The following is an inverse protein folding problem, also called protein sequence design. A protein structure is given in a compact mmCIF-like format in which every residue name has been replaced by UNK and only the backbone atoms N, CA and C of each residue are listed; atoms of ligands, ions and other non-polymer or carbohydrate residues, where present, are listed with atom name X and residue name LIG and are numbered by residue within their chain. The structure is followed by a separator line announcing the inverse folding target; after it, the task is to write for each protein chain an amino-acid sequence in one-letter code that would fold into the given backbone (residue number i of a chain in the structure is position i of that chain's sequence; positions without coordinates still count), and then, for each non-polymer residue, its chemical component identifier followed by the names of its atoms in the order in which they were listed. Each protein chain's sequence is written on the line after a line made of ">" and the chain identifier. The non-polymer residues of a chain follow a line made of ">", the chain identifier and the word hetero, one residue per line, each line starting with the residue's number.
data_IF_297524175099
#
_entry.id   IF_297524175099
#
_cell.length_a   1.000
_cell.length_b   1.000
_cell.length_c   1.000
_cell.angle_alpha   90.00
_cell.angle_beta   90.00
_cell.angle_gamma   90.00
#
_symmetry.space_group_name_H-M   'P 1'
#
loop_
_entity.id
_entity.type
_entity.pdbx_description
1 polymer ?
#
# COMPACT_ATOMS: atom_id res chain seq x y z
N UNK A 1 8.08 122.43 -45.72
CA UNK A 1 7.90 120.91 -45.69
C UNK A 1 8.42 119.81 -46.19
N UNK A 2 9.91 119.97 -46.25
CA UNK A 2 11.06 118.56 -46.42
C UNK A 2 11.22 118.65 -44.89
N UNK A 3 11.57 119.48 -44.14
CA UNK A 3 11.56 119.54 -42.64
C UNK A 3 10.20 118.72 -41.75
N UNK A 4 9.65 119.08 -41.94
CA UNK A 4 8.02 118.45 -41.61
C UNK A 4 7.93 116.87 -41.32
N UNK A 5 8.48 116.62 -43.01
CA UNK A 5 8.46 115.25 -43.19
C UNK A 5 9.05 114.59 -42.42
N UNK A 6 10.62 114.89 -42.46
CA UNK A 6 11.90 114.47 -41.49
C UNK A 6 11.82 114.25 -40.19
N UNK A 7 10.91 115.46 -39.30
CA UNK A 7 10.66 115.66 -37.53
C UNK A 7 9.66 114.39 -37.81
N UNK A 8 8.18 114.11 -38.52
CA UNK A 8 7.45 112.97 -38.22
C UNK A 8 7.88 111.63 -38.21
N UNK A 9 8.76 111.88 -39.58
CA UNK A 9 9.47 110.12 -39.68
C UNK A 9 10.29 109.47 -38.17
N UNK A 10 11.12 110.45 -37.97
CA UNK A 10 12.00 110.10 -36.92
C UNK A 10 11.42 110.13 -35.64
N UNK A 11 9.94 110.37 -35.05
CA UNK A 11 9.54 110.44 -33.71
C UNK A 11 8.70 109.14 -33.66
N UNK A 12 7.62 109.01 -34.54
CA UNK A 12 6.98 107.62 -35.16
C UNK A 12 7.84 106.50 -35.15
N UNK A 13 8.80 106.96 -35.77
CA UNK A 13 9.85 105.33 -36.19
C UNK A 13 10.38 104.63 -35.05
N UNK A 14 10.88 106.21 -33.92
CA UNK A 14 11.78 106.06 -32.46
C UNK A 14 10.43 105.01 -31.49
N UNK A 15 9.23 105.79 -31.66
CA UNK A 15 7.92 105.03 -30.88
C UNK A 15 7.85 103.93 -31.00
N UNK A 16 7.90 102.95 -32.67
CA UNK A 16 7.53 102.11 -33.38
C UNK A 16 9.23 100.93 -32.74
N UNK A 17 9.96 101.65 -32.52
CA UNK A 17 10.92 100.81 -32.91
C UNK A 17 11.13 100.61 -30.80
N UNK A 18 10.88 101.41 -30.30
CA UNK A 18 10.43 101.18 -28.63
C UNK A 18 8.99 100.15 -28.41
N UNK A 19 8.34 100.24 -29.43
CA UNK A 19 7.12 99.57 -29.01
C UNK A 19 7.24 98.04 -29.69
N UNK A 20 8.33 97.85 -30.26
CA UNK A 20 8.79 97.09 -31.06
C UNK A 20 10.08 96.38 -30.30
N UNK A 21 11.19 96.45 -29.55
CA UNK A 21 11.74 96.50 -28.72
C UNK A 21 11.08 95.98 -26.89
N UNK A 22 10.08 97.05 -27.17
CA UNK A 22 9.27 96.57 -25.13
C UNK A 22 8.58 95.38 -25.85
N UNK A 23 7.97 95.17 -26.59
CA UNK A 23 6.81 94.04 -27.35
C UNK A 23 7.68 92.73 -26.95
N UNK A 24 9.22 92.81 -26.95
CA UNK A 24 10.06 91.79 -27.18
C UNK A 24 10.36 91.15 -25.99
N UNK A 25 10.53 92.43 -25.07
CA UNK A 25 11.13 91.98 -23.57
C UNK A 25 10.76 91.41 -22.88
N UNK A 26 11.16 90.66 -21.82
CA UNK A 26 10.63 89.72 -21.61
C UNK A 26 9.73 90.05 -19.98
N UNK A 27 9.90 91.11 -19.47
CA UNK A 27 9.12 91.94 -18.27
C UNK A 27 7.59 93.16 -18.14
N UNK A 28 7.61 93.39 -19.70
CA UNK A 28 6.58 94.32 -20.11
C UNK A 28 5.27 94.35 -19.72
N UNK A 29 5.02 94.80 -18.43
CA UNK A 29 3.71 95.05 -17.97
C UNK A 29 2.97 95.83 -18.61
N UNK A 30 1.57 96.48 -19.38
CA UNK A 30 1.20 97.32 -20.06
C UNK A 30 1.72 98.50 -21.25
N UNK A 31 1.66 98.38 -22.26
CA UNK A 31 1.78 98.93 -22.93
C UNK A 31 0.37 100.04 -23.48
N UNK A 32 0.61 101.21 -22.78
CA UNK A 32 -0.27 102.20 -22.79
C UNK A 32 0.39 103.65 -23.87
N UNK A 33 -0.44 103.55 -25.25
CA UNK A 33 -0.01 104.57 -25.74
C UNK A 33 -1.07 105.83 -25.76
N UNK A 34 -0.65 107.16 -25.34
CA UNK A 34 -1.24 107.83 -25.20
C UNK A 34 -1.91 108.16 -26.24
N UNK A 35 -2.98 108.15 -27.84
CA UNK A 35 -2.88 108.87 -28.65
C UNK A 35 -3.98 110.55 -29.08
N UNK A 36 -2.99 110.88 -28.88
CA UNK A 36 -4.01 112.18 -29.00
C UNK A 36 -4.72 112.60 -30.04
N UNK A 37 -5.94 112.68 -29.73
CA UNK A 37 -7.17 112.95 -30.39
C UNK A 37 -7.42 114.00 -31.62
N UNK A 38 -6.47 115.30 -31.69
CA UNK A 38 -6.76 115.94 -32.94
C UNK A 38 -5.76 116.52 -33.49
N UNK A 39 -5.79 115.79 -34.67
CA UNK A 39 -5.13 116.27 -35.96
C UNK A 39 -5.87 116.11 -36.77
N UNK A 40 -6.28 116.85 -37.95
CA UNK A 40 -7.43 117.49 -39.18
C UNK A 40 -7.04 117.19 -40.02
N UNK A 41 -7.46 116.52 -41.29
CA UNK A 41 -7.42 116.61 -43.03
C UNK A 41 -5.84 116.65 -43.50
N UNK A 42 -5.33 115.12 -43.82
CA UNK A 42 -4.63 115.29 -44.80
C UNK A 42 -4.57 113.83 -44.90
N UNK A 43 -4.80 113.11 -45.99
CA UNK A 43 -5.01 111.71 -46.36
C UNK A 43 -3.94 110.69 -46.20
N UNK A 44 -2.72 111.67 -46.06
CA UNK A 44 -1.68 110.27 -45.92
C UNK A 44 -1.01 110.06 -44.50
N UNK A 45 -1.62 111.16 -43.50
CA UNK A 45 -1.63 110.33 -42.15
C UNK A 45 -2.76 109.88 -41.57
N UNK A 46 -3.79 109.68 -42.08
CA UNK A 46 -4.85 108.59 -41.72
C UNK A 46 -4.53 106.80 -42.42
N UNK A 47 -3.66 107.01 -43.15
CA UNK A 47 -3.19 105.86 -44.19
C UNK A 47 -2.15 105.34 -43.04
N UNK A 48 -1.30 106.40 -43.03
CA UNK A 48 -0.05 105.96 -41.79
C UNK A 48 -0.75 105.36 -40.13
N UNK A 49 -1.98 105.79 -39.39
CA UNK A 49 -2.81 105.42 -38.59
C UNK A 49 -3.08 104.27 -38.84
N UNK A 50 -3.75 104.09 -39.78
CA UNK A 50 -4.42 102.82 -39.90
C UNK A 50 -3.06 101.47 -40.25
N UNK A 51 -2.15 101.61 -40.76
CA UNK A 51 -0.65 101.07 -41.11
C UNK A 51 -0.31 100.67 -39.45
N UNK A 52 -0.29 101.61 -38.69
CA UNK A 52 -0.01 101.35 -37.31
C UNK A 52 -0.85 100.49 -36.45
N UNK A 53 -1.97 100.78 -36.79
CA UNK A 53 -3.19 100.20 -35.89
C UNK A 53 -3.02 98.61 -36.91
N UNK A 54 -2.64 98.51 -38.09
CA UNK A 54 -2.78 96.66 -38.77
C UNK A 54 -1.32 96.31 -37.69
N UNK A 55 -0.24 96.91 -37.47
CA UNK A 55 0.90 96.33 -37.52
C UNK A 55 0.74 95.95 -35.72
N UNK A 56 0.05 97.17 -35.11
CA UNK A 56 -0.27 96.74 -33.62
C UNK A 56 -0.89 95.40 -33.36
N UNK A 57 -2.41 95.23 -34.49
CA UNK A 57 -3.05 94.09 -34.36
C UNK A 57 -2.60 93.04 -34.78
N UNK A 58 -1.82 92.78 -36.05
CA UNK A 58 -0.73 91.92 -36.58
C UNK A 58 0.26 90.96 -34.91
N UNK A 59 0.99 92.65 -34.65
CA UNK A 59 2.09 92.18 -33.23
C UNK A 59 1.03 91.53 -31.94
N UNK A 60 -0.11 92.22 -31.60
CA UNK A 60 -1.04 91.36 -30.88
C UNK A 60 -1.33 89.70 -30.79
N UNK A 61 -1.48 89.73 -32.18
CA UNK A 61 -1.98 88.38 -33.03
C UNK A 61 -0.43 87.42 -32.85
N UNK A 62 0.59 88.01 -33.10
CA UNK A 62 2.12 87.13 -33.30
C UNK A 62 1.79 87.20 -31.12
N UNK A 63 1.77 87.86 -30.87
CA UNK A 63 1.75 87.13 -29.57
C UNK A 63 1.19 86.43 -28.37
N UNK A 64 -0.04 86.63 -28.68
CA UNK A 64 -1.14 85.65 -28.58
C UNK A 64 -0.82 84.57 -29.33
N UNK A 65 -0.31 84.05 -30.43
CA UNK A 65 -0.15 83.00 -30.89
C UNK A 65 1.42 82.42 -30.27
N UNK A 66 2.49 82.97 -29.98
CA UNK A 66 3.31 82.70 -29.28
C UNK A 66 3.42 82.23 -27.83
N UNK A 67 2.85 82.93 -27.16
CA UNK A 67 2.01 82.43 -26.06
C UNK A 67 1.15 81.31 -25.65
N UNK A 68 0.50 81.04 -26.98
CA UNK A 68 -0.60 79.99 -27.43
C UNK A 68 0.54 79.15 -27.53
N UNK A 69 1.45 78.95 -28.46
CA UNK A 69 2.36 77.92 -28.68
C UNK A 69 3.21 77.13 -27.57
N UNK A 70 3.94 78.13 -26.51
CA UNK A 70 4.24 77.67 -25.48
C UNK A 70 3.58 77.12 -24.50
N UNK A 71 2.16 77.70 -24.12
CA UNK A 71 1.01 76.61 -23.39
C UNK A 71 0.84 75.43 -23.38
N UNK A 72 0.69 75.19 -25.44
CA UNK A 72 0.70 73.59 -25.76
C UNK A 72 1.92 73.23 -25.53
N UNK A 73 3.04 73.49 -25.68
CA UNK A 73 4.64 72.80 -25.50
C UNK A 73 4.56 72.52 -24.42
N UNK A 74 3.88 73.43 -23.50
CA UNK A 74 4.35 72.77 -22.00
C UNK A 74 3.06 71.79 -21.25
N UNK A 75 2.26 71.63 -22.11
CA UNK A 75 1.08 70.82 -21.96
C UNK A 75 1.66 69.20 -22.64
N UNK A 76 2.05 69.45 -23.83
CA UNK A 76 2.73 68.35 -24.60
C UNK A 76 3.67 67.58 -23.70
N UNK A 77 4.97 68.20 -23.24
CA UNK A 77 5.64 68.27 -22.58
C UNK A 77 5.18 67.35 -20.50
N UNK A 78 4.31 67.62 -20.23
CA UNK A 78 3.48 66.87 -19.38
C UNK A 78 2.87 66.15 -19.65
N UNK A 79 2.21 65.78 -20.79
CA UNK A 79 1.64 64.46 -21.22
C UNK A 79 2.60 63.34 -21.67
N UNK A 80 3.95 64.00 -21.88
CA UNK A 80 4.96 62.62 -22.63
C UNK A 80 5.79 62.78 -21.41
N UNK A 81 6.28 63.19 -20.24
CA UNK A 81 6.35 62.71 -18.96
C UNK A 81 5.48 61.83 -18.34
N UNK A 82 3.94 62.39 -18.18
CA UNK A 82 3.09 60.96 -18.09
C UNK A 82 3.20 59.41 -18.77
N UNK A 83 3.38 59.98 -19.77
CA UNK A 83 3.89 58.60 -20.97
C UNK A 83 4.83 58.06 -20.47
N UNK A 84 5.76 58.33 -20.26
CA UNK A 84 7.12 58.10 -19.82
C UNK A 84 6.83 57.36 -18.72
N UNK A 85 6.63 57.83 -17.54
CA UNK A 85 6.44 57.19 -15.98
C UNK A 85 5.32 55.79 -16.74
N UNK A 86 4.67 56.20 -17.59
CA UNK A 86 3.96 55.06 -17.60
C UNK A 86 4.02 53.60 -18.23
N UNK A 87 5.09 54.21 -19.38
CA UNK A 87 6.40 52.62 -19.76
C UNK A 87 6.95 52.43 -19.20
N UNK A 88 7.19 53.12 -18.09
CA UNK A 88 8.32 52.33 -17.12
C UNK A 88 7.51 51.69 -16.28
N UNK A 89 6.29 51.75 -15.87
CA UNK A 89 5.35 51.00 -15.06
C UNK A 89 5.26 49.83 -15.63
N UNK A 90 4.86 49.95 -17.32
CA UNK A 90 4.39 49.25 -17.66
C UNK A 90 5.74 47.90 -18.02
N UNK A 91 7.16 48.51 -18.62
CA UNK A 91 7.93 47.67 -18.44
C UNK A 91 8.40 46.54 -17.52
N UNK A 92 8.31 47.38 -16.15
CA UNK A 92 8.25 46.53 -14.91
C UNK A 92 7.20 45.35 -14.67
N UNK A 93 6.35 45.46 -15.28
CA UNK A 93 4.97 44.54 -15.26
C UNK A 93 4.87 43.71 -16.05
N UNK A 94 5.49 43.86 -17.36
CA UNK A 94 5.99 43.25 -18.35
C UNK A 94 7.00 41.89 -17.74
N UNK A 95 8.60 42.44 -16.88
CA UNK A 95 8.98 41.76 -16.65
C UNK A 95 8.73 40.75 -15.37
N UNK A 96 8.03 41.72 -14.53
CA UNK A 96 7.44 40.59 -13.83
C UNK A 96 6.21 39.06 -14.43
N UNK A 97 5.97 40.00 -15.66
CA UNK A 97 4.93 38.76 -16.44
C UNK A 97 5.69 37.61 -16.22
N UNK A 98 6.76 37.98 -17.05
CA UNK A 98 7.90 36.65 -17.76
C UNK A 98 8.26 36.53 -16.68
N UNK A 99 8.55 36.36 -15.74
CA UNK A 99 9.11 35.71 -14.51
C UNK A 99 8.06 34.62 -13.80
N UNK A 100 7.03 34.97 -13.94
CA UNK A 100 6.05 34.38 -13.34
C UNK A 100 5.68 32.83 -14.42
N UNK A 101 6.00 33.83 -16.22
CA UNK A 101 5.56 32.59 -17.00
C UNK A 101 7.02 31.24 -17.09
N UNK A 102 8.10 32.05 -16.96
CA UNK A 102 9.36 31.15 -16.84
C UNK A 102 8.77 29.87 -15.51
N UNK A 103 8.57 30.61 -14.52
CA UNK A 103 8.00 29.61 -13.33
C UNK A 103 7.20 28.41 -13.62
N UNK A 104 5.84 29.14 -14.35
CA UNK A 104 4.86 28.10 -14.82
C UNK A 104 5.46 27.13 -15.94
N UNK A 105 6.30 27.76 -17.11
CA UNK A 105 7.05 26.23 -17.68
C UNK A 105 7.60 25.56 -16.91
N UNK A 106 8.49 25.61 -15.62
CA UNK A 106 9.28 25.07 -15.03
C UNK A 106 8.49 23.97 -14.44
N UNK A 107 7.34 25.22 -13.59
CA UNK A 107 6.07 23.55 -13.09
C UNK A 107 5.44 22.92 -13.87
N UNK A 108 5.07 23.33 -15.32
CA UNK A 108 4.15 22.30 -15.83
C UNK A 108 4.93 21.68 -16.05
N UNK A 109 6.73 21.33 -16.39
CA UNK A 109 7.58 20.47 -16.86
C UNK A 109 7.85 19.38 -15.81
N UNK A 110 7.45 19.65 -14.72
CA UNK A 110 7.92 18.98 -13.32
C UNK A 110 6.36 17.72 -13.11
N UNK A 111 5.22 18.80 -13.30
CA UNK A 111 4.15 17.66 -13.67
C UNK A 111 3.78 16.68 -14.59
N UNK A 112 4.47 17.47 -15.57
CA UNK A 112 5.15 15.96 -16.40
C UNK A 112 5.55 14.87 -16.17
N UNK A 113 6.84 15.53 -15.68
CA UNK A 113 7.39 13.99 -14.76
C UNK A 113 6.97 13.56 -14.04
N UNK A 114 6.03 14.00 -12.90
CA UNK A 114 5.27 13.48 -11.70
C UNK A 114 3.66 12.57 -12.72
N UNK A 115 4.18 13.05 -13.78
CA UNK A 115 2.75 12.20 -14.17
C UNK A 115 3.51 11.28 -14.88
N UNK A 116 4.28 10.24 -15.45
CA UNK A 116 5.30 9.82 -15.89
C UNK A 116 5.61 8.42 -14.63
N UNK A 117 6.03 8.83 -13.63
CA UNK A 117 6.60 8.43 -12.28
C UNK A 117 5.04 7.81 -11.74
N UNK A 118 3.66 8.74 -12.10
CA UNK A 118 2.65 7.75 -11.27
C UNK A 118 2.38 6.55 -12.33
N UNK A 119 2.11 7.17 -13.64
CA UNK A 119 2.02 6.16 -14.34
C UNK A 119 2.87 4.81 -13.98
N UNK A 120 3.97 5.26 -14.21
CA UNK A 120 4.79 3.79 -13.84
C UNK A 120 4.47 3.20 -11.82
N UNK A 121 4.08 3.64 -11.52
CA UNK A 121 3.91 3.06 -10.30
C UNK A 121 1.94 2.54 -10.10
N UNK A 122 1.48 2.78 -10.96
CA UNK A 122 0.24 2.14 -11.68
C UNK A 122 0.51 1.20 -12.42
N UNK A 123 1.28 1.20 -13.27
CA UNK A 123 1.77 -0.31 -13.97
C UNK A 123 2.26 -1.13 -12.76
N UNK A 124 3.20 -1.05 -12.18
CA UNK A 124 3.82 -1.74 -11.04
C UNK A 124 2.10 -1.91 -9.89
N UNK A 125 1.80 -1.09 -9.34
CA UNK A 125 0.17 -1.71 -8.59
C UNK A 125 0.05 -2.56 -9.37
N UNK A 126 -0.88 -2.55 -10.82
CA UNK A 126 -1.85 -3.85 -11.41
C UNK A 126 -1.07 -4.75 -11.88
N UNK A 127 0.44 -4.93 -11.81
CA UNK A 127 1.02 -6.16 -11.90
C UNK A 127 1.03 -6.71 -10.57
N UNK A 128 0.73 -5.81 -9.65
CA UNK A 128 1.12 -6.38 -7.73
C UNK A 128 0.11 -7.06 -7.51
N UNK A 129 -1.12 -6.51 -8.15
CA UNK A 129 -2.74 -7.03 -8.20
C UNK A 129 -2.76 -8.51 -8.84
N UNK A 130 -2.15 -8.40 -10.13
CA UNK A 130 -2.39 -9.76 -10.59
C UNK A 130 -2.10 -10.70 -10.17
N UNK A 131 -0.46 -10.59 -10.05
CA UNK A 131 0.11 -11.62 -9.24
C UNK A 131 -0.18 -12.20 -7.90
N UNK A 132 -1.02 -11.30 -7.23
CA UNK A 132 -1.61 -11.47 -5.78
C UNK A 132 -2.83 -12.61 -6.10
N UNK A 133 -3.71 -11.99 -7.39
CA UNK A 133 -5.00 -13.08 -7.93
C UNK A 133 -4.29 -14.49 -7.86
N UNK A 134 -3.31 -14.52 -8.53
CA UNK A 134 -2.60 -15.83 -9.01
C UNK A 134 -2.08 -16.61 -7.97
N UNK A 135 -1.31 -15.91 -6.82
CA UNK A 135 -1.45 -16.43 -5.75
C UNK A 135 -2.67 -16.84 -4.88
N UNK A 136 -3.59 -16.13 -4.78
CA UNK A 136 -5.08 -16.54 -4.02
C UNK A 136 -5.49 -17.80 -4.79
N UNK A 137 -5.26 -18.06 -6.19
CA UNK A 137 -5.72 -19.26 -6.97
C UNK A 137 -4.98 -20.25 -5.86
N UNK A 138 -3.62 -20.59 -6.07
CA UNK A 138 -3.08 -21.38 -5.38
C UNK A 138 -3.02 -21.22 -4.09
N UNK A 139 -3.26 -21.06 -2.94
CA UNK A 139 -3.57 -20.58 -2.08
C UNK A 139 -4.93 -21.70 -1.80
N UNK A 140 -5.87 -21.01 -3.08
CA UNK A 140 -7.33 -21.77 -2.62
C UNK A 140 -7.04 -23.66 -3.13
N UNK A 141 -6.37 -23.75 -3.76
CA UNK A 141 -5.89 -24.84 -4.72
C UNK A 141 -5.22 -25.82 -3.15
N UNK A 142 -4.56 -25.31 -2.74
CA UNK A 142 -3.38 -25.84 -1.87
C UNK A 142 -4.21 -26.15 -0.50
N UNK A 143 -5.21 -25.26 0.03
CA UNK A 143 -6.25 -25.30 1.36
C UNK A 143 -7.58 -26.60 0.92
N UNK A 144 -7.81 -26.41 -0.27
CA UNK A 144 -8.64 -27.65 -0.97
C UNK A 144 -8.13 -29.06 -0.68
N UNK A 145 -6.59 -29.23 -0.79
CA UNK A 145 -5.75 -30.46 -1.23
C UNK A 145 -5.32 -30.64 0.71
N UNK A 146 -5.13 -29.67 1.17
CA UNK A 146 -5.23 -29.77 2.62
C UNK A 146 -6.35 -30.22 3.38
N UNK A 147 -7.27 -29.64 2.80
CA UNK A 147 -8.78 -30.30 3.66
C UNK A 147 -9.05 -32.14 2.95
N UNK A 148 -8.86 -32.01 1.78
CA UNK A 148 -8.93 -33.56 1.53
C UNK A 148 -7.62 -34.89 2.33
N UNK A 149 -6.74 -34.08 2.36
CA UNK A 149 -6.02 -35.18 3.06
C UNK A 149 -6.16 -34.98 4.26
N UNK A 150 -7.04 -33.93 5.07
CA UNK A 150 -7.13 -34.13 6.43
C UNK A 150 -7.94 -34.80 6.95
N UNK A 151 -8.94 -35.14 5.33
CA UNK A 151 -10.24 -36.04 5.78
C UNK A 151 -9.99 -37.29 5.68
N UNK A 152 -8.95 -37.68 4.58
CA UNK A 152 -8.60 -39.10 4.39
C UNK A 152 -7.81 -39.46 5.81
N UNK A 153 -6.77 -38.54 6.29
CA UNK A 153 -6.24 -38.98 7.60
C UNK A 153 -7.41 -39.33 8.80
N UNK A 154 -8.08 -38.09 9.05
CA UNK A 154 -9.44 -38.75 9.78
C UNK A 154 -9.80 -40.01 9.84
N UNK A 155 -10.69 -40.64 8.39
CA UNK A 155 -11.15 -41.71 8.04
C UNK A 155 -9.93 -42.49 8.56
N UNK A 156 -8.32 -42.82 8.01
CA UNK A 156 -7.53 -43.63 8.37
C UNK A 156 -7.29 -44.13 9.96
N UNK A 157 -7.37 -42.80 10.81
CA UNK A 157 -7.54 -42.82 12.30
C UNK A 157 -9.14 -43.49 13.01
N UNK A 158 -9.89 -43.55 12.16
CA UNK A 158 -10.97 -44.14 12.60
C UNK A 158 -11.12 -45.92 12.84
N UNK A 159 -10.23 -46.15 11.46
CA UNK A 159 -10.19 -47.27 10.60
C UNK A 159 -9.33 -47.91 11.90
N UNK A 160 -7.96 -47.24 12.28
CA UNK A 160 -6.92 -48.09 13.43
C UNK A 160 -7.61 -48.39 14.39
N UNK A 161 -8.93 -47.00 15.32
CA UNK A 161 -9.35 -46.91 16.44
C UNK A 161 -10.32 -48.06 16.41
N UNK A 162 -11.05 -48.49 15.41
CA UNK A 162 -11.91 -49.92 15.13
C UNK A 162 -11.19 -51.21 15.13
N UNK A 163 -9.87 -51.22 14.40
CA UNK A 163 -8.63 -52.22 14.85
C UNK A 163 -8.12 -52.42 16.33
N UNK A 164 -7.84 -51.03 16.84
CA UNK A 164 -7.64 -50.97 17.93
C UNK A 164 -8.54 -51.95 19.20
N UNK A 165 -10.08 -51.72 18.77
CA UNK A 165 -11.23 -52.40 19.49
C UNK A 165 -11.13 -53.87 19.51
N UNK A 166 -10.98 -54.33 17.96
CA UNK A 166 -11.24 -55.67 17.65
C UNK A 166 -9.96 -56.48 18.49
N UNK A 167 -8.65 -55.00 18.73
CA UNK A 167 -7.29 -56.13 19.30
C UNK A 167 -7.67 -56.14 21.02
N UNK A 168 -8.35 -55.00 21.57
CA UNK A 168 -8.94 -55.38 22.92
C UNK A 168 -9.51 -55.97 22.89
N UNK A 169 -10.80 -56.92 22.13
CA UNK A 169 -11.48 -57.52 22.07
C UNK A 169 -11.14 -59.21 22.38
N UNK A 170 -10.09 -59.13 21.56
CA UNK A 170 -9.54 -60.34 21.28
C UNK A 170 -8.32 -60.59 22.29
N UNK A 171 -7.52 -60.03 23.45
CA UNK A 171 -6.77 -59.96 24.49
C UNK A 171 -7.70 -60.14 25.59
N UNK A 172 -9.48 -59.65 25.63
CA UNK A 172 -10.38 -60.34 26.41
C UNK A 172 -10.43 -61.50 26.58
N UNK A 173 -10.91 -61.71 25.52
CA UNK A 173 -11.08 -63.41 24.88
C UNK A 173 -10.06 -64.18 25.38
N UNK A 174 -8.41 -63.73 25.01
CA UNK A 174 -7.80 -64.62 25.33
C UNK A 174 -7.15 -64.72 26.96
N UNK A 175 -7.25 -63.59 27.98
CA UNK A 175 -7.03 -63.32 28.96
C UNK A 175 -8.68 -64.65 29.94
N UNK A 176 -9.70 -64.63 29.37
CA UNK A 176 -10.41 -65.42 29.43
C UNK A 176 -10.10 -67.10 29.29
N UNK A 177 -9.24 -67.07 28.33
CA UNK A 177 -8.90 -68.89 28.01
C UNK A 177 -7.77 -68.94 29.02
N UNK A 178 -6.87 -68.24 29.27
CA UNK A 178 -5.90 -68.32 30.26
C UNK A 178 -6.55 -68.61 31.92
N UNK A 179 -7.77 -67.80 31.78
CA UNK A 179 -7.97 -68.28 33.41
C UNK A 179 -8.90 -69.96 33.36
N UNK A 180 -9.31 -70.43 32.22
CA UNK A 180 -9.79 -71.53 32.39
C UNK A 180 -8.82 -72.50 32.44
N UNK A 181 -7.58 -72.20 31.48
CA UNK A 181 -6.45 -72.81 31.59
C UNK A 181 -5.96 -73.04 32.72
N UNK A 182 -5.89 -71.77 34.01
CA UNK A 182 -5.53 -72.00 35.07
C UNK A 182 -6.27 -72.68 35.94
N UNK A 183 -7.50 -72.18 36.00
CA UNK A 183 -8.39 -73.75 37.14
C UNK A 183 -8.40 -74.87 36.54
N UNK A 184 -8.40 -75.44 34.90
CA UNK A 184 -8.19 -76.80 34.53
C UNK A 184 -6.67 -77.66 35.62
N UNK A 185 -5.72 -76.68 35.20
CA UNK A 185 -4.18 -77.11 35.43
C UNK A 185 -4.25 -77.36 36.96
N UNK A 186 -5.27 -76.25 38.05
CA UNK A 186 -5.04 -76.44 39.42
C UNK A 186 -5.89 -77.67 39.65
N UNK A 187 -7.11 -78.35 39.07
CA UNK A 187 -8.07 -79.47 38.50
C UNK A 187 -7.03 -80.96 38.94
N UNK A 188 -5.94 -80.49 37.40
CA UNK A 188 -5.11 -81.53 37.31
C UNK A 188 -4.12 -81.74 38.65
N UNK A 189 -3.57 -80.97 39.43
CA UNK A 189 -2.68 -80.99 40.17
C UNK A 189 -3.03 -81.40 41.29
N UNK A 190 -4.89 -81.35 41.70
CA UNK A 190 -5.32 -81.95 42.54
C UNK A 190 -5.66 -83.08 42.22
N UNK A 191 -5.72 -83.76 41.15
CA UNK A 191 -6.19 -85.44 41.05
C UNK A 191 -4.71 -86.09 40.92
N UNK A 192 -3.78 -85.53 40.40
CA UNK A 192 -2.77 -86.30 40.59
C UNK A 192 -1.85 -86.06 41.83
N UNK A 193 -2.19 -85.21 43.15
CA UNK A 193 -1.98 -85.36 43.88
C UNK A 193 -2.90 -86.27 44.96
N UNK A 194 -4.20 -86.97 44.34
CA UNK A 194 -4.89 -88.08 44.94
C UNK A 194 -4.01 -89.50 44.41
N UNK A 195 -3.74 -89.24 43.12
CA UNK A 195 -3.20 -90.44 42.43
C UNK A 195 -2.14 -90.86 43.50
N UNK A 196 -1.17 -89.72 43.82
CA UNK A 196 0.09 -89.78 44.72
C UNK A 196 -0.28 -90.42 46.04
N UNK A 197 -0.99 -89.98 46.63
CA UNK A 197 -1.90 -90.70 47.91
C UNK A 197 -2.50 -92.13 47.85
N UNK A 198 -3.18 -92.45 46.88
CA UNK A 198 -3.49 -94.09 46.50
C UNK A 198 -2.08 -94.87 45.63
N UNK A 199 -1.30 -94.36 45.19
CA UNK A 199 -0.05 -94.67 45.13
C UNK A 199 1.04 -95.26 46.32
N UNK A 200 0.70 -94.24 47.02
CA UNK A 200 1.37 -94.58 48.50
C UNK A 200 0.92 -95.56 49.29
N UNK A 201 -0.41 -95.43 49.00
CA UNK A 201 -1.40 -96.62 50.37
C UNK A 201 -1.50 -97.93 49.61
N UNK A 202 -1.22 -97.91 48.38
CA UNK A 202 -1.28 -99.23 47.98
C UNK A 202 0.38 -99.86 47.59
N UNK A 203 0.98 -99.29 47.95
CA UNK A 203 2.52 -99.47 47.97
C UNK A 203 2.77 -100.22 49.64
N UNK A 204 2.09 -99.54 50.31
CA UNK A 204 1.94 -100.15 51.81
C UNK A 204 1.31 -100.76 51.99
N UNK A 205 0.23 -101.38 51.45
CA UNK A 205 -0.88 -102.28 51.81
C UNK A 205 -0.15 -103.46 50.93
N UNK A 206 0.48 -103.32 49.69
CA UNK A 206 1.29 -104.14 49.06
C UNK A 206 2.47 -104.82 49.87
N UNK A 207 3.21 -103.79 50.63
CA UNK A 207 4.19 -104.39 51.09
C UNK A 207 3.67 -105.11 52.62
N UNK A 208 2.65 -104.23 53.13
CA UNK A 208 1.48 -105.60 54.77
C UNK A 208 1.44 -107.13 53.76
N UNK A 209 0.85 -106.67 52.40
CA UNK A 209 0.31 -108.39 52.05
C UNK A 209 2.16 -109.13 51.63
N UNK A 210 3.32 -108.50 51.65
CA UNK A 210 4.46 -109.65 51.04
C UNK A 210 4.76 -109.50 52.51
N UNK A 211 4.76 -108.79 53.84
CA UNK A 211 5.38 -109.33 54.62
C UNK A 211 4.13 -110.80 55.18
N UNK A 212 3.13 -110.30 55.34
CA UNK A 212 1.96 -111.83 55.74
C UNK A 212 2.31 -113.12 55.01
N UNK A 213 2.59 -112.89 53.31
CA UNK A 213 2.95 -113.84 52.36
C UNK A 213 4.17 -114.48 52.67
N UNK A 214 5.30 -113.88 53.29
CA UNK A 214 6.08 -114.26 53.72
C UNK A 214 6.46 -115.11 55.52
N UNK A 215 5.07 -114.60 55.94
CA UNK A 215 5.31 -115.14 57.48
C UNK A 215 4.39 -116.63 57.18
N UNK A 216 3.44 -116.60 55.98
CA UNK A 216 3.11 -117.82 55.47
C UNK A 216 3.82 -119.06 55.46
N UNK A 217 5.21 -118.96 54.99
CA UNK A 217 6.22 -119.80 54.34
C UNK A 217 5.19 -120.01 53.54
N UNK A 218 5.77 -121.65 52.93
CA UNK A 218 5.85 -122.32 51.66
C UNK A 218 4.33 -121.99 50.96
N UNK A 219 3.71 -121.84 51.83
CA UNK A 219 1.62 -122.00 51.82
C UNK A 219 1.44 -120.21 50.68
N UNK A 220 2.23 -119.34 51.47
CA UNK A 220 2.24 -117.99 51.58
C UNK A 220 3.15 -117.74 49.62
N UNK A 221 3.84 -118.49 49.38
CA UNK A 221 4.88 -117.86 48.05
C UNK A 221 4.33 -117.35 46.63
N UNK A 222 2.62 -117.93 46.30
CA UNK A 222 2.61 -117.54 45.20
C UNK A 222 1.11 -116.10 46.19
N UNK A 223 1.17 -115.78 47.43
CA UNK A 223 0.52 -114.26 47.16
C UNK A 223 2.07 -113.24 47.29
N UNK A 224 2.76 -113.79 48.05
CA UNK A 224 4.02 -113.34 48.04
C UNK A 224 4.55 -112.70 46.14
N UNK A 225 5.06 -113.76 45.55
CA UNK A 225 5.09 -113.00 44.05
C UNK A 225 3.86 -111.77 43.85
N UNK A 226 2.67 -112.15 43.81
CA UNK A 226 1.55 -111.07 43.50
C UNK A 226 1.46 -109.53 44.32
N UNK A 227 1.96 -109.80 45.72
CA UNK A 227 2.13 -108.40 46.20
C UNK A 227 3.28 -107.65 45.93
N UNK A 228 4.53 -108.57 45.62
CA UNK A 228 6.23 -107.82 45.22
C UNK A 228 5.66 -107.23 43.82
N UNK A 229 4.83 -107.58 42.77
CA UNK A 229 3.96 -107.14 41.56
C UNK A 229 3.25 -106.11 41.99
N UNK A 230 2.42 -106.03 42.67
CA UNK A 230 1.57 -104.95 43.25
C UNK A 230 2.86 -103.92 43.93
N UNK A 231 3.69 -104.18 44.41
CA UNK A 231 4.30 -103.26 45.39
C UNK A 231 4.98 -102.16 44.06
N UNK A 232 5.79 -102.86 42.98
CA UNK A 232 6.35 -102.58 42.10
C UNK A 232 5.33 -101.47 41.37
N UNK A 233 4.51 -102.14 40.74
CA UNK A 233 3.11 -101.12 39.95
C UNK A 233 3.17 -100.07 40.35
N UNK A 234 2.54 -99.74 42.26
CA UNK A 234 2.36 -98.79 43.17
C UNK A 234 3.74 -98.17 42.86
N UNK A 235 4.84 -98.21 42.75
CA UNK A 235 6.12 -97.63 42.90
C UNK A 235 6.57 -96.79 41.71
N UNK A 236 6.11 -97.44 40.61
CA UNK A 236 6.17 -97.18 38.90
C UNK A 236 4.93 -96.03 39.01
N UNK A 237 3.32 -96.18 39.58
CA UNK A 237 2.48 -95.41 39.93
C UNK A 237 2.91 -93.89 40.55
N UNK A 238 3.87 -93.96 41.37
CA UNK A 238 3.77 -92.64 41.99
C UNK A 238 5.41 -91.78 41.39
N UNK A 239 5.98 -92.99 41.01
CA UNK A 239 6.99 -91.94 39.79
C UNK A 239 6.43 -91.79 38.56
N UNK A 240 5.32 -92.16 37.84
CA UNK A 240 4.81 -91.61 37.10
C UNK A 240 3.98 -90.07 37.85
N UNK A 241 3.18 -90.18 38.83
CA UNK A 241 2.68 -88.88 39.54
C UNK A 241 3.24 -88.13 39.90
N UNK A 242 4.49 -88.30 39.72
CA UNK A 242 5.54 -87.17 40.66
C UNK A 242 6.33 -86.59 38.98
N UNK A 243 6.69 -87.25 38.02
CA UNK A 243 6.53 -86.61 36.73
C UNK A 243 5.38 -85.64 36.10
N UNK A 244 4.36 -85.94 36.33
CA UNK A 244 3.24 -85.61 36.08
C UNK A 244 2.88 -84.03 37.06
N UNK A 245 3.81 -84.31 38.44
CA UNK A 245 3.59 -82.93 39.05
C UNK A 245 4.15 -82.27 38.58
N UNK A 246 5.44 -82.47 38.52
CA UNK A 246 6.55 -81.54 37.41
C UNK A 246 6.56 -80.60 36.19
N UNK A 247 5.27 -81.74 35.22
CA UNK A 247 4.75 -81.24 34.54
C UNK A 247 3.86 -79.98 34.53
N UNK A 248 2.72 -80.33 35.45
CA UNK A 248 1.80 -79.32 35.64
C UNK A 248 2.07 -78.15 36.49
N UNK A 249 3.64 -78.48 36.79
CA UNK A 249 3.68 -77.37 37.74
C UNK A 249 4.64 -76.21 37.03
N UNK A 250 5.22 -76.44 35.73
CA UNK A 250 5.93 -76.00 34.91
C UNK A 250 4.74 -75.11 33.78
N UNK A 251 3.62 -75.66 32.79
CA UNK A 251 2.34 -75.33 33.03
C UNK A 251 1.71 -74.26 33.59
N UNK A 252 1.92 -74.26 34.95
CA UNK A 252 1.17 -73.52 35.94
C UNK A 252 1.68 -72.22 36.00
N UNK A 253 3.55 -71.73 35.72
CA UNK A 253 4.08 -71.15 35.58
C UNK A 253 3.93 -70.14 34.53
N UNK A 254 3.98 -71.09 33.31
CA UNK A 254 3.98 -70.75 31.90
C UNK A 254 2.44 -69.89 32.06
N UNK A 255 1.49 -70.61 32.40
CA UNK A 255 0.25 -69.79 32.93
C UNK A 255 0.16 -68.32 33.84
N UNK A 256 0.68 -68.45 34.30
CA UNK A 256 1.56 -67.10 35.30
C UNK A 256 1.95 -66.05 34.39
N UNK A 257 3.24 -66.32 33.35
CA UNK A 257 3.99 -65.43 32.88
C UNK A 257 2.85 -65.20 32.16
N UNK A 258 2.37 -65.93 31.25
CA UNK A 258 0.87 -65.24 30.24
C UNK A 258 -0.55 -64.55 30.46
N UNK A 259 -0.80 -64.74 31.68
CA UNK A 259 -1.60 -63.99 32.68
C UNK A 259 -0.87 -62.19 33.02
N UNK A 260 0.53 -62.45 33.23
CA UNK A 260 1.12 -61.21 33.05
C UNK A 260 1.14 -60.29 31.89
N UNK A 261 1.93 -61.15 30.60
CA UNK A 261 1.90 -60.44 29.19
C UNK A 261 0.68 -60.14 28.87
N UNK A 262 -0.84 -60.41 29.21
CA UNK A 262 -1.61 -60.42 28.89
C UNK A 262 -2.22 -58.98 29.33
N UNK A 263 -1.99 -58.78 30.48
CA UNK A 263 -2.23 -57.55 31.33
C UNK A 263 -1.32 -56.23 30.99
N UNK A 264 -0.24 -56.53 30.43
CA UNK A 264 0.51 -55.49 29.69
C UNK A 264 0.31 -54.92 28.56
N UNK A 265 -0.51 -55.97 28.09
CA UNK A 265 -0.79 -55.85 26.45
C UNK A 265 -2.29 -55.63 26.42
N UNK A 266 -3.24 -55.48 27.34
CA UNK A 266 -4.32 -54.28 27.64
C UNK A 266 -3.57 -52.64 28.01
N UNK A 267 -2.90 -52.84 28.86
CA UNK A 267 -2.27 -51.55 28.99
C UNK A 267 -1.87 -50.55 28.26
N UNK A 268 -1.06 -51.29 27.10
CA UNK A 268 -0.93 -50.65 25.99
C UNK A 268 -1.64 -50.56 25.14
N UNK A 269 -3.10 -51.40 24.83
CA UNK A 269 -4.02 -51.44 23.98
C UNK A 269 -4.60 -50.17 23.99
N UNK A 270 -5.16 -49.76 25.56
CA UNK A 270 -5.72 -48.76 26.60
C UNK A 270 -5.05 -47.39 26.09
N UNK A 271 -3.66 -47.41 25.88
CA UNK A 271 -2.99 -46.17 26.02
C UNK A 271 -2.64 -45.80 24.30
N UNK A 272 -2.71 -46.68 23.59
CA UNK A 272 -2.94 -46.95 21.82
C UNK A 272 -4.79 -45.99 21.44
N UNK A 273 -5.20 -46.79 22.68
CA UNK A 273 -6.97 -45.67 21.85
C UNK A 273 -6.62 -44.28 22.50
N UNK A 274 -6.65 -43.82 23.55
CA UNK A 274 -5.94 -43.00 24.15
C UNK A 274 -5.20 -41.81 23.12
N UNK A 275 -4.13 -42.31 22.21
CA UNK A 275 -3.75 -41.98 21.36
C UNK A 275 -4.32 -41.68 19.62
N UNK A 276 -4.97 -42.79 19.64
CA UNK A 276 -5.80 -41.98 18.11
C UNK A 276 -7.24 -40.94 18.86
N UNK A 277 -7.67 -41.38 19.87
CA UNK A 277 -8.77 -40.30 20.43
C UNK A 277 -8.15 -38.73 19.89
N UNK A 278 -6.84 -38.61 20.61
CA UNK A 278 -6.44 -37.54 20.71
C UNK A 278 -5.26 -37.16 19.15
N UNK A 279 -5.28 -38.05 18.53
CA UNK A 279 -5.02 -37.97 16.73
C UNK A 279 -6.69 -37.42 16.09
N UNK A 280 -7.94 -38.04 16.41
CA UNK A 280 -8.73 -37.73 16.00
C UNK A 280 -8.94 -35.84 16.07
N UNK A 281 -9.22 -35.28 17.74
CA UNK A 281 -9.37 -34.29 17.71
C UNK A 281 -8.44 -33.54 16.98
N UNK A 282 -6.81 -33.58 16.61
CA UNK A 282 -5.92 -32.97 15.65
C UNK A 282 -6.02 -32.75 14.25
N UNK A 283 -7.02 -33.65 13.82
CA UNK A 283 -7.72 -33.70 12.38
C UNK A 283 -8.48 -32.86 12.37
N UNK A 284 -10.01 -33.19 13.50
CA UNK A 284 -10.55 -32.32 13.42
C UNK A 284 -10.33 -30.73 13.58
N UNK A 285 -9.53 -29.90 14.23
CA UNK A 285 -8.84 -28.91 14.24
C UNK A 285 -8.16 -28.62 13.40
N UNK A 286 -7.13 -29.09 12.42
CA UNK A 286 -7.19 -29.07 11.09
C UNK A 286 -7.95 -28.58 10.65
N UNK A 287 -9.31 -29.55 10.27
CA UNK A 287 -10.40 -29.36 9.47
C UNK A 287 -10.25 -27.80 9.55
N UNK A 288 -10.69 -27.01 10.96
CA UNK A 288 -10.96 -26.15 11.83
C UNK A 288 -10.61 -24.81 10.75
N UNK A 289 -9.49 -24.85 11.39
CA UNK A 289 -8.20 -24.05 10.61
C UNK A 289 -8.09 -23.75 9.13
N UNK A 290 -8.18 -25.17 8.41
CA UNK A 290 -8.55 -25.27 6.76
C UNK A 290 -9.42 -24.38 6.56
N UNK A 291 -10.87 -23.94 7.15
CA UNK A 291 -11.72 -23.30 7.30
C UNK A 291 -11.35 -21.88 7.26
N UNK A 292 -10.75 -21.28 8.20
CA UNK A 292 -10.41 -20.02 8.63
C UNK A 292 -9.51 -19.91 7.18
N UNK A 293 -8.78 -20.80 7.12
CA UNK A 293 -7.94 -20.23 5.88
C UNK A 293 -8.17 -19.62 4.60
N UNK A 294 -9.82 -20.62 4.42
CA UNK A 294 -10.73 -20.19 2.87
C UNK A 294 -11.33 -19.17 3.31
N UNK A 295 -11.36 -18.65 4.37
CA UNK A 295 -12.50 -17.68 4.77
C UNK A 295 -11.69 -16.07 4.68
N UNK A 296 -10.55 -16.59 5.24
CA UNK A 296 -8.91 -15.64 4.89
C UNK A 296 -8.70 -15.15 3.13
N UNK A 297 -8.73 -16.43 2.61
CA UNK A 297 -8.81 -16.57 0.84
C UNK A 297 -9.75 -15.53 0.32
N UNK A 298 -11.27 -15.72 0.91
CA UNK A 298 -12.39 -14.93 0.38
C UNK A 298 -12.82 -13.27 1.01
N UNK A 299 -11.83 -12.95 1.79
CA UNK A 299 -11.99 -11.49 2.26
C UNK A 299 -10.64 -11.03 0.87
N UNK A 300 -9.28 -11.59 1.05
CA UNK A 300 -8.08 -11.48 0.39
C UNK A 300 -8.61 -11.16 -1.41
N UNK A 301 -9.68 -11.96 -1.74
CA UNK A 301 -10.00 -11.78 -3.08
C UNK A 301 -10.89 -10.64 -3.43
N UNK A 302 -11.62 -10.73 -2.46
CA UNK A 302 -12.27 -9.48 -2.41
C UNK A 302 -11.16 -8.12 -2.38
N UNK A 303 -10.79 -8.02 -1.26
CA UNK A 303 -9.66 -6.80 -1.42
C UNK A 303 -9.44 -6.59 -2.96
N UNK A 304 -8.48 -7.67 -3.64
CA UNK A 304 -7.80 -7.63 -4.74
C UNK A 304 -9.07 -7.08 -5.47
N UNK A 305 -10.02 -7.61 -5.95
CA UNK A 305 -11.04 -7.31 -6.97
C UNK A 305 -11.23 -5.78 -6.79
N UNK A 306 -11.85 -5.18 -5.30
CA UNK A 306 -11.45 -3.83 -5.09
C UNK A 306 -10.18 -2.85 -5.91
N UNK A 307 -9.26 -3.23 -5.10
CA UNK A 307 -8.18 -2.69 -6.05
C UNK A 307 -7.70 -2.82 -7.41
N UNK A 308 -7.90 -3.74 -8.21
CA UNK A 308 -8.14 -3.92 -9.83
C UNK A 308 -9.43 -2.74 -9.78
N UNK A 309 -10.12 -2.51 -9.39
CA UNK A 309 -11.51 -1.71 -9.95
C UNK A 309 -10.43 -0.35 -9.50
N UNK A 310 -10.35 -0.08 -8.08
CA UNK A 310 -9.17 1.34 -7.79
C UNK A 310 -8.28 1.52 -8.92
N UNK A 311 -7.20 0.40 -9.29
CA UNK A 311 -6.15 1.15 -10.58
C UNK A 311 -6.60 1.18 -11.49
N UNK A 312 -8.07 0.54 -11.96
CA UNK A 312 -8.58 1.02 -13.49
C UNK A 312 -9.00 2.61 -13.27
N UNK A 313 -9.62 2.80 -12.08
CA UNK A 313 -10.11 4.35 -11.46
C UNK A 313 -8.91 5.16 -11.87
N UNK A 314 -7.91 4.66 -10.89
CA UNK A 314 -6.17 5.91 -11.16
C UNK A 314 -6.36 6.06 -12.45
N UNK A 315 -5.98 4.98 -13.49
CA UNK A 315 -5.56 5.71 -15.03
C UNK A 315 -6.28 6.06 -15.65
N UNK A 316 -8.04 6.16 -15.11
CA UNK A 316 -8.50 7.26 -15.87
C UNK A 316 -8.66 8.25 -15.47
N UNK A 317 -8.65 8.58 -14.32
CA UNK A 317 -7.94 10.20 -13.63
C UNK A 317 -6.84 10.63 -14.23
N UNK A 318 -5.36 9.51 -14.78
CA UNK A 318 -4.28 10.13 -14.98
C UNK A 318 -4.38 10.78 -16.50
N UNK A 319 -5.30 9.72 -17.41
CA UNK A 319 -4.98 10.30 -18.58
C UNK A 319 -6.04 12.15 -18.40
N UNK A 320 -6.69 11.94 -18.05
CA UNK A 320 -7.57 13.63 -17.98
C UNK A 320 -6.49 14.09 -17.36
N UNK A 321 -5.71 14.03 -16.45
CA UNK A 321 -4.45 14.88 -15.79
C UNK A 321 -3.40 15.21 -16.96
N UNK A 322 -3.13 14.14 -17.29
CA UNK A 322 -2.00 14.19 -18.97
C UNK A 322 -2.87 14.72 -20.12
N UNK A 323 -4.14 14.93 -20.39
CA UNK A 323 -4.85 15.75 -21.65
C UNK A 323 -4.61 17.19 -20.76
N UNK A 324 -4.76 17.75 -19.38
CA UNK A 324 -4.80 18.68 -18.80
C UNK A 324 -3.13 19.65 -18.66
N UNK A 325 -2.12 18.82 -18.20
CA UNK A 325 -1.37 19.27 -18.79
C UNK A 325 -0.87 19.55 -20.12
N UNK A 326 -1.23 18.71 -21.02
CA UNK A 326 -1.04 19.21 -22.38
C UNK A 326 -1.92 20.15 -23.01
N UNK A 327 -2.92 20.82 -22.37
CA UNK A 327 -3.76 22.21 -22.17
C UNK A 327 -2.64 23.14 -21.64
N UNK A 328 -2.07 22.77 -20.52
CA UNK A 328 -1.12 23.47 -19.69
C UNK A 328 -0.22 23.95 -20.91
N UNK A 329 0.71 23.24 -20.86
CA UNK A 329 2.05 23.82 -21.85
C UNK A 329 1.63 24.38 -23.51
N UNK A 330 0.42 24.23 -23.99
CA UNK A 330 0.35 25.00 -24.87
C UNK A 330 -0.37 26.23 -24.61
N UNK A 331 -1.22 26.28 -23.85
CA UNK A 331 -1.54 27.67 -22.70
C UNK A 331 -0.44 28.53 -22.86
N UNK A 332 0.70 27.85 -21.77
CA UNK A 332 2.14 28.62 -21.58
C UNK A 332 3.05 29.40 -22.73
N UNK A 333 2.97 28.19 -23.46
CA UNK A 333 3.49 28.51 -25.08
C UNK A 333 2.75 30.00 -25.62
N UNK A 334 1.95 29.88 -25.89
CA UNK A 334 1.02 31.13 -25.92
C UNK A 334 1.27 32.17 -25.43
N UNK A 335 1.27 32.20 -24.22
CA UNK A 335 1.56 33.35 -23.32
C UNK A 335 2.94 34.06 -23.89
N UNK A 336 4.07 32.56 -23.99
CA UNK A 336 5.51 33.51 -23.87
C UNK A 336 5.20 34.20 -25.63
N UNK A 337 4.84 33.73 -26.08
CA UNK A 337 4.74 34.41 -27.83
C UNK A 337 4.44 35.73 -27.40
N UNK A 338 3.11 35.85 -26.87
CA UNK A 338 2.45 36.91 -26.34
C UNK A 338 3.29 37.89 -25.52
N UNK A 339 4.03 37.49 -24.71
CA UNK A 339 4.77 38.63 -23.95
C UNK A 339 6.12 38.96 -24.93
N UNK A 340 6.71 37.78 -25.47
CA UNK A 340 7.62 38.40 -26.39
C UNK A 340 7.37 39.50 -27.54
N UNK A 341 6.21 39.32 -27.98
CA UNK A 341 5.20 40.70 -28.81
C UNK A 341 4.79 41.83 -28.26
N UNK A 342 4.54 42.20 -26.69
CA UNK A 342 4.63 42.85 -25.88
C UNK A 342 5.33 43.35 -25.22
N UNK A 343 6.41 42.61 -25.18
CA UNK A 343 8.36 43.65 -24.73
C UNK A 343 8.36 44.72 -26.25
N UNK A 344 7.98 43.89 -27.26
CA UNK A 344 8.63 44.46 -28.91
C UNK A 344 7.57 45.85 -29.20
N UNK A 345 6.84 45.29 -28.77
CA UNK A 345 5.80 46.72 -28.51
C UNK A 345 6.22 47.67 -27.69
N UNK A 346 6.30 47.44 -26.30
CA UNK A 346 7.19 48.38 -25.46
C UNK A 346 8.40 49.23 -25.64
N UNK A 347 9.40 48.48 -25.83
CA UNK A 347 10.41 49.31 -27.16
C UNK A 347 9.97 49.71 -27.79
N UNK A 348 9.33 49.91 -28.85
CA UNK A 348 8.62 50.72 -30.08
C UNK A 348 8.29 51.82 -29.23
N UNK A 349 7.15 51.16 -28.55
CA UNK A 349 6.36 52.89 -27.66
C UNK A 349 7.47 53.96 -27.05
N UNK A 350 8.52 52.87 -25.89
CA UNK A 350 9.37 54.18 -25.54
C UNK A 350 10.07 55.07 -26.69
N UNK A 351 10.64 54.20 -27.72
CA UNK A 351 11.33 54.76 -28.60
C UNK A 351 10.53 56.34 -29.33
N UNK A 352 9.20 55.60 -29.67
CA UNK A 352 8.25 56.93 -29.83
C UNK A 352 8.08 58.37 -28.83
N UNK A 353 8.02 57.61 -28.08
CA UNK A 353 8.05 58.56 -26.30
C UNK A 353 9.49 59.73 -26.56
N UNK A 354 10.40 59.19 -26.44
CA UNK A 354 11.61 60.08 -26.75
C UNK A 354 11.67 61.05 -28.55
N UNK A 355 11.06 60.40 -29.25
CA UNK A 355 10.95 61.38 -30.38
C UNK A 355 9.88 62.26 -30.07
N UNK A 356 8.98 62.19 -29.55
CA UNK A 356 7.97 62.78 -29.14
C UNK A 356 8.89 63.95 -28.15
N UNK A 357 9.67 63.85 -27.16
CA UNK A 357 9.91 64.76 -26.33
C UNK A 357 11.39 65.27 -27.10
N UNK A 358 11.96 65.41 -28.03
CA UNK A 358 12.52 65.73 -28.56
C UNK A 358 11.51 67.01 -29.63
N UNK A 359 10.94 66.56 -29.94
CA UNK A 359 9.83 67.88 -30.78
C UNK A 359 9.56 68.57 -29.96
N UNK A 360 9.24 67.83 -28.83
CA UNK A 360 8.52 68.82 -27.59
C UNK A 360 9.63 69.80 -26.57
N UNK A 361 10.94 69.73 -26.48
CA UNK A 361 11.56 70.32 -26.53
C UNK A 361 12.12 71.45 -27.21
N UNK A 362 11.94 71.53 -28.71
CA UNK A 362 12.07 72.20 -29.80
C UNK A 362 10.81 73.08 -30.15
N UNK A 363 9.81 73.33 -29.67
CA UNK A 363 8.36 74.14 -29.19
C UNK A 363 8.65 75.36 -29.01
#
# INVERSE_FOLDING_TARGET
>A
MMNFMKSINNKHYNNLNKIIENAWDEESKDIIINLNPNITENSNLRGLQKVERSLFLMLSNIKEAIQSKKAFGKEILEIIKNLFNYEEENRDLLNQKRNLLNKMCDEVENQSNYMGEVNHLVDEMTTSVEETDAFIQTMSKSAELAFTTAAEGQDSIQNSMTQMHCIKEGANSLETVIQSLKKQSVEIGNMNALITQISEQTNLLALNAAIEAARAGEHGRGFAVVADEIRKLASQTQESAQNIQFLTQNIQNEIIVASDLIKDEHEKVDIGIVSFEESEKAFDMIGEYINEVVMNILEVMSSVSKNQVSSKNVVEKLEKVGDSIRVAVDCTQKMMDTDSQQIQLSQETTQLIEHLRDIGDSL
#
